data_IF_384448265142
#
_entry.id   IF_384448265142
#
_cell.length_a   1.000
_cell.length_b   1.000
_cell.length_c   1.000
_cell.angle_alpha   90.00
_cell.angle_beta   90.00
_cell.angle_gamma   90.00
#
_symmetry.space_group_name_H-M   'P 1'
#
loop_
_entity.id
_entity.type
_entity.pdbx_description
1 polymer ?
#
# COMPACT_ATOMS: atom_id res chain seq x y z
N UNK A 1 39.66 -9.82 5.01
CA UNK A 1 39.58 -9.39 4.03
C UNK A 1 37.84 -9.44 3.54
N UNK A 2 37.49 -10.38 3.95
CA UNK A 2 35.91 -11.00 3.45
C UNK A 2 34.72 -10.23 4.31
N UNK A 3 35.13 -9.48 5.62
CA UNK A 3 34.20 -8.81 6.21
C UNK A 3 34.12 -7.77 6.04
N UNK A 4 34.91 -6.91 5.78
CA UNK A 4 34.99 -5.76 4.84
C UNK A 4 34.40 -5.46 3.77
N UNK A 5 34.20 -6.25 3.19
CA UNK A 5 34.03 -6.53 1.16
C UNK A 5 32.31 -6.67 1.90
N UNK A 6 31.77 -7.40 2.60
CA UNK A 6 30.72 -7.88 3.24
C UNK A 6 30.51 -6.89 3.88
N UNK A 7 30.70 -5.78 4.65
CA UNK A 7 30.66 -4.77 5.33
C UNK A 7 30.04 -3.47 4.51
N UNK A 8 30.90 -3.34 3.35
CA UNK A 8 30.98 -2.58 2.10
C UNK A 8 29.95 -2.27 1.24
N UNK A 9 29.44 -3.85 0.61
CA UNK A 9 28.43 -4.25 -0.05
C UNK A 9 26.95 -4.36 0.64
N UNK A 10 26.81 -4.40 2.00
CA UNK A 10 26.09 -4.50 2.99
C UNK A 10 25.31 -2.66 3.57
N UNK A 11 26.54 -2.01 3.17
CA UNK A 11 26.50 -0.19 3.40
C UNK A 11 25.68 0.22 2.50
N UNK A 12 25.55 -0.38 1.14
CA UNK A 12 25.28 0.30 -0.02
C UNK A 12 24.43 -0.54 -0.84
N UNK A 13 23.70 -1.88 0.00
CA UNK A 13 22.61 -2.82 -0.96
C UNK A 13 21.42 -2.19 -0.96
N UNK A 14 20.10 -1.82 -1.79
CA UNK A 14 19.02 -1.85 -1.56
C UNK A 14 18.22 -2.71 -0.43
N UNK A 15 18.23 -3.78 -0.34
CA UNK A 15 18.30 -4.34 0.90
C UNK A 15 18.49 -4.29 2.21
N UNK A 16 19.72 -3.49 2.99
CA UNK A 16 19.89 -3.16 3.60
C UNK A 16 19.21 -1.52 4.21
N UNK A 17 19.30 -1.15 2.99
CA UNK A 17 18.59 0.28 3.45
C UNK A 17 16.55 0.06 3.75
N UNK A 18 16.55 -1.29 2.77
CA UNK A 18 15.08 -1.38 3.10
C UNK A 18 15.10 -1.95 4.52
N UNK A 19 15.79 -2.56 5.37
CA UNK A 19 15.89 -3.10 6.28
C UNK A 19 16.19 -2.10 7.52
N UNK A 20 16.57 -1.07 7.07
CA UNK A 20 16.95 0.30 7.84
C UNK A 20 15.39 0.71 8.23
N UNK A 21 14.99 1.11 6.81
CA UNK A 21 13.98 1.60 7.05
C UNK A 21 12.66 0.83 7.85
N UNK A 22 12.26 -0.32 7.75
CA UNK A 22 11.34 -1.02 8.35
C UNK A 22 11.66 -0.90 9.68
N UNK A 23 13.57 -0.98 9.94
CA UNK A 23 13.51 -0.88 11.93
C UNK A 23 13.24 0.21 11.96
N UNK A 24 13.28 1.71 11.32
CA UNK A 24 12.99 2.73 11.80
C UNK A 24 11.58 3.02 11.90
N UNK A 25 10.61 2.60 11.18
CA UNK A 25 9.18 2.36 11.33
C UNK A 25 8.54 2.16 12.64
N UNK A 26 9.42 0.62 13.38
CA UNK A 26 8.91 0.04 14.32
C UNK A 26 8.99 0.70 15.46
N UNK A 27 10.06 1.79 15.27
CA UNK A 27 10.74 3.06 15.82
C UNK A 27 10.12 3.94 16.10
N UNK A 28 8.74 4.43 15.28
CA UNK A 28 8.06 5.11 14.59
C UNK A 28 8.90 6.58 14.45
N UNK A 29 10.09 6.34 13.76
CA UNK A 29 11.41 7.36 13.11
C UNK A 29 11.07 7.81 11.85
N UNK A 30 9.89 8.28 11.60
CA UNK A 30 9.62 8.39 9.89
C UNK A 30 10.75 9.46 9.59
N UNK A 31 11.11 10.46 10.20
CA UNK A 31 12.58 11.27 9.33
C UNK A 31 13.63 9.61 8.88
N UNK A 32 13.97 9.11 9.73
CA UNK A 32 15.33 8.14 9.24
C UNK A 32 14.85 7.90 8.24
N UNK A 33 13.93 7.02 8.31
CA UNK A 33 13.03 6.10 7.54
C UNK A 33 13.12 6.53 6.31
N UNK A 34 12.40 7.92 6.12
CA UNK A 34 12.49 8.65 4.75
C UNK A 34 13.78 8.61 3.90
N UNK A 35 15.07 8.85 4.96
CA UNK A 35 16.15 9.10 4.72
C UNK A 35 16.43 7.76 4.15
N UNK A 36 16.15 6.72 4.70
CA UNK A 36 16.74 5.29 4.30
C UNK A 36 15.79 5.24 3.32
N UNK A 37 14.76 5.36 2.52
CA UNK A 37 13.81 4.46 1.56
C UNK A 37 14.74 5.80 0.22
N UNK A 38 14.81 6.87 0.54
CA UNK A 38 15.88 7.48 -0.62
C UNK A 38 16.78 7.06 -1.33
N UNK A 39 17.60 6.53 0.07
CA UNK A 39 19.06 5.79 -0.55
C UNK A 39 18.40 4.80 -1.28
N UNK A 40 17.61 3.83 -0.81
CA UNK A 40 16.66 2.43 -1.20
C UNK A 40 16.69 3.05 -2.54
N UNK A 41 15.39 4.28 -3.30
CA UNK A 41 15.09 4.40 -4.20
C UNK A 41 16.66 4.64 -5.44
N UNK A 42 17.44 5.23 -4.97
CA UNK A 42 18.62 5.58 -5.39
C UNK A 42 19.16 4.54 -6.06
N UNK A 43 19.10 3.63 -4.95
CA UNK A 43 19.92 2.41 -5.26
C UNK A 43 19.37 1.71 -6.46
N UNK A 44 18.36 1.29 -6.31
CA UNK A 44 16.93 0.52 -6.90
C UNK A 44 15.70 0.89 -7.27
N UNK A 45 15.49 1.68 -7.81
CA UNK A 45 14.64 2.34 -8.29
C UNK A 45 12.95 1.58 -8.97
N UNK A 46 13.43 -0.04 -9.30
CA UNK A 46 12.68 -0.64 -9.83
C UNK A 46 12.21 -1.90 -8.90
N UNK A 47 12.72 -1.87 -7.73
CA UNK A 47 12.32 -2.61 -6.16
C UNK A 47 11.02 -2.27 -5.81
N UNK A 48 9.85 -3.17 -6.06
CA UNK A 48 8.18 -2.75 -5.68
C UNK A 48 8.24 -3.08 -4.08
N UNK A 49 9.13 -3.16 -3.13
CA UNK A 49 9.30 -3.41 -1.97
C UNK A 49 9.65 -2.02 -1.45
N UNK A 50 10.30 -1.37 -2.24
CA UNK A 50 10.61 -0.08 -1.78
C UNK A 50 9.86 0.62 -2.17
N UNK A 51 8.58 0.59 -3.61
CA UNK A 51 7.38 1.76 -3.33
C UNK A 51 6.53 1.28 -2.43
N UNK A 52 6.07 -0.13 -1.64
CA UNK A 52 5.49 -0.40 -0.76
C UNK A 52 5.84 0.11 0.02
N UNK A 53 7.27 0.00 0.72
CA UNK A 53 7.22 0.29 2.24
C UNK A 53 7.73 2.51 2.40
N UNK A 54 7.63 2.78 0.93
CA UNK A 54 7.46 4.15 1.23
C UNK A 54 6.16 5.02 1.15
N UNK A 55 5.27 3.80 0.46
CA UNK A 55 3.46 4.20 0.50
C UNK A 55 3.27 4.12 1.73
N UNK A 56 3.75 2.71 2.35
CA UNK A 56 3.45 3.11 4.33
C UNK A 56 3.58 4.42 4.68
N UNK A 57 5.46 4.90 4.06
CA UNK A 57 4.95 6.14 5.70
C UNK A 57 4.65 7.02 4.96
N UNK A 58 4.82 7.24 3.88
CA UNK A 58 3.01 8.20 3.44
C UNK A 58 2.00 8.10 4.10
N UNK A 59 1.54 6.93 3.79
CA UNK A 59 0.18 6.62 4.88
C UNK A 59 0.24 7.08 6.34
N UNK A 60 1.40 6.46 6.78
CA UNK A 60 1.43 6.83 8.55
C UNK A 60 1.23 8.25 8.45
N UNK A 61 2.17 9.40 7.43
CA UNK A 61 2.39 10.35 7.40
C UNK A 61 0.92 11.28 7.38
N UNK A 62 -0.14 10.34 6.61
CA UNK A 62 -1.60 10.95 6.34
C UNK A 62 -1.46 11.84 4.86
N UNK A 63 -0.59 11.50 4.48
CA UNK A 63 -0.70 11.74 2.75
C UNK A 63 -1.13 10.29 1.90
N UNK A 64 -2.36 10.55 1.68
CA UNK A 64 -3.11 9.13 1.14
C UNK A 64 -2.98 9.41 -0.66
N UNK A 65 -2.64 10.64 -1.01
CA UNK A 65 -2.21 10.81 -2.22
C UNK A 65 -1.24 10.33 -2.49
N UNK A 66 0.42 10.65 -2.09
CA UNK A 66 1.32 10.12 -1.51
C UNK A 66 1.07 8.39 -1.80
N UNK A 67 0.88 8.08 -0.97
CA UNK A 67 0.38 6.62 -0.23
C UNK A 67 0.35 6.05 -1.87
N UNK A 68 -1.31 6.44 -2.48
CA UNK A 68 -1.61 5.67 -3.80
C UNK A 68 -0.81 5.68 -3.99
N UNK A 69 -0.48 6.50 -4.84
CA UNK A 69 0.67 6.61 -6.22
C UNK A 69 2.07 5.74 -5.88
N UNK A 70 2.57 5.37 -4.58
CA UNK A 70 3.56 4.30 -4.55
C UNK A 70 2.95 3.01 -3.94
N UNK A 71 1.65 2.85 -3.82
CA UNK A 71 0.97 1.47 -3.99
C UNK A 71 0.69 1.05 -5.06
N UNK A 72 -0.56 1.99 -6.04
CA UNK A 72 -0.37 2.02 -7.48
C UNK A 72 1.00 1.20 -8.40
N UNK A 73 2.24 2.28 -7.93
CA UNK A 73 3.21 1.94 -9.07
C UNK A 73 3.62 0.33 -8.21
N UNK A 74 3.78 0.21 -7.10
CA UNK A 74 4.31 -1.34 -6.66
C UNK A 74 3.07 -2.43 -7.37
N UNK A 75 1.93 -2.11 -7.45
CA UNK A 75 1.03 -3.11 -8.13
C UNK A 75 1.55 -2.98 -9.73
N UNK A 76 2.18 -2.07 -10.54
CA UNK A 76 2.76 -1.89 -11.69
C UNK A 76 3.65 -2.64 -12.25
N UNK A 77 4.83 -3.07 -10.84
CA UNK A 77 5.65 -3.80 -11.61
C UNK A 77 5.33 -5.78 -11.67
N UNK A 78 5.94 -6.32 -12.18
CA UNK A 78 5.89 -7.48 -12.91
C UNK A 78 6.66 -8.59 -11.69
N UNK A 79 7.28 -8.48 -10.99
CA UNK A 79 7.41 -9.28 -10.00
C UNK A 79 7.25 -8.30 -8.48
N UNK A 80 6.00 -9.29 -7.76
CA UNK A 80 5.29 -9.11 -6.51
C UNK A 80 6.21 -8.77 -5.16
N UNK A 81 5.71 -6.88 -4.78
CA UNK A 81 6.15 -7.36 -3.41
C UNK A 81 6.41 -8.77 -1.81
N UNK A 82 7.16 -8.21 -1.25
CA UNK A 82 6.79 -9.39 -0.08
C UNK A 82 5.96 -9.02 0.80
N UNK A 83 4.85 -8.13 0.78
CA UNK A 83 3.71 -7.94 1.53
C UNK A 83 2.65 -6.95 0.97
N UNK A 84 2.70 -7.94 -0.38
CA UNK A 84 1.69 -7.56 -1.51
C UNK A 84 -0.25 -7.32 -0.69
N UNK A 85 -0.26 -8.33 0.07
CA UNK A 85 -1.52 -8.19 0.87
C UNK A 85 -1.67 -7.23 1.84
N UNK A 86 -0.83 -6.30 2.15
CA UNK A 86 -0.46 -5.23 2.89
C UNK A 86 -1.09 -3.97 2.03
N UNK A 87 -0.08 -3.96 1.15
CA UNK A 87 -0.64 -2.65 -0.21
C UNK A 87 -1.88 -2.89 -0.52
N UNK A 88 -2.45 -3.88 -1.02
CA UNK A 88 -3.96 -3.94 -1.47
C UNK A 88 -5.14 -3.28 -0.56
N UNK A 89 -4.83 -3.94 0.66
CA UNK A 89 -5.45 -3.28 1.62
C UNK A 89 -5.23 -2.29 2.28
N UNK A 90 -4.40 -1.13 2.09
CA UNK A 90 -3.91 0.06 2.28
C UNK A 90 -4.56 0.66 1.19
N UNK A 91 -4.69 0.10 0.04
CA UNK A 91 -4.98 0.84 -1.71
C UNK A 91 -6.24 0.79 -1.24
N UNK A 92 -6.78 -0.02 -1.23
CA UNK A 92 -8.42 -0.27 -0.99
C UNK A 92 -8.94 0.85 0.01
N UNK A 93 -8.40 0.45 1.35
CA UNK A 93 -8.73 1.60 2.13
C UNK A 93 -8.65 2.86 1.63
N UNK A 94 -8.03 3.69 0.84
CA UNK A 94 -7.58 4.77 0.15
C UNK A 94 -8.60 5.27 -0.76
N UNK A 95 -8.74 4.26 -1.70
CA UNK A 95 -10.38 4.56 -2.41
C UNK A 95 -11.37 4.64 -2.03
N UNK A 96 -11.49 4.09 -0.90
CA UNK A 96 -12.61 3.90 -0.06
C UNK A 96 -12.98 5.23 0.39
N UNK A 97 -11.82 6.38 0.86
CA UNK A 97 -11.37 7.40 1.53
C UNK A 97 -12.26 8.14 1.19
N UNK A 98 -11.95 8.08 -0.51
CA UNK A 98 -12.40 9.19 -1.66
C UNK A 98 -13.49 9.28 -2.23
N UNK A 99 -14.33 8.39 -1.56
CA UNK A 99 -15.63 8.35 -1.94
C UNK A 99 -16.84 8.79 -3.37
N UNK A 100 -15.05 8.57 -3.97
CA UNK A 100 -16.16 8.45 -5.37
C UNK A 100 -16.42 7.52 -5.95
N UNK A 101 -17.67 7.31 -6.89
CA UNK A 101 -18.07 6.38 -7.29
C UNK A 101 -17.25 5.27 -8.43
N UNK A 102 -16.39 5.78 -9.12
CA UNK A 102 -15.67 5.45 -10.14
C UNK A 102 -14.50 4.22 -8.85
N UNK A 103 -13.59 5.84 -7.80
CA UNK A 103 -12.98 4.92 -6.85
C UNK A 103 -13.52 3.20 -5.99
N UNK A 104 -14.62 3.11 -6.05
CA UNK A 104 -15.05 2.58 -5.18
C UNK A 104 -14.99 1.17 -6.15
N UNK A 105 -15.01 1.14 -7.33
CA UNK A 105 -14.94 0.08 -8.23
C UNK A 105 -13.11 -0.86 -7.70
N UNK A 106 -12.49 0.59 -7.86
CA UNK A 106 -10.82 -0.04 -7.51
C UNK A 106 -10.33 -0.45 -6.11
N UNK A 107 -11.46 0.08 -5.15
CA UNK A 107 -11.63 -0.52 -3.98
C UNK A 107 -11.99 -1.81 -3.51
N UNK A 108 -13.50 -2.32 -4.54
CA UNK A 108 -13.38 -3.37 -4.60
C UNK A 108 -12.89 -4.34 -5.32
N UNK A 109 -11.77 -3.84 -5.88
CA UNK A 109 -10.78 -4.90 -6.73
C UNK A 109 -9.99 -5.14 -5.71
N UNK A 110 -8.78 -3.83 -5.20
CA UNK A 110 -8.23 -4.21 -4.50
C UNK A 110 -8.47 -5.09 -3.20
N UNK A 111 -9.23 -4.45 -2.33
CA UNK A 111 -9.57 -5.68 -0.82
C UNK A 111 -10.41 -6.95 -1.19
N UNK A 112 -10.36 -7.12 -2.53
CA UNK A 112 -10.69 -9.10 -3.17
C UNK A 112 -9.47 -9.22 -3.26
N UNK A 113 -8.50 -8.96 -3.75
CA UNK A 113 -6.80 -9.17 -4.19
C UNK A 113 -6.31 -9.08 -3.03
N UNK A 114 -6.77 -8.44 -2.13
CA UNK A 114 -6.33 -8.55 -0.57
C UNK A 114 -6.99 -9.88 0.17
N UNK A 115 -8.32 -10.27 0.04
CA UNK A 115 -9.11 -11.13 0.70
C UNK A 115 -8.51 -12.50 0.08
N UNK A 116 -8.01 -12.55 -1.55
CA UNK A 116 -7.20 -13.87 -1.94
C UNK A 116 -6.23 -14.36 -1.37
N UNK A 117 -5.42 -13.47 -1.10
CA UNK A 117 -4.15 -12.93 -0.55
C UNK A 117 -4.09 -13.76 1.02
N UNK A 118 -5.45 -12.78 1.92
CA UNK A 118 -5.39 -13.66 3.25
C UNK A 118 -6.92 -13.36 3.74
N UNK A 119 -7.63 -14.60 3.75
CA UNK A 119 -9.05 -14.20 3.78
C UNK A 119 -9.58 -14.42 4.84
N UNK A 120 -8.77 -14.49 6.19
CA UNK A 120 -8.58 -14.41 7.75
C UNK A 120 -8.51 -12.84 7.58
N UNK A 121 -8.01 -11.92 7.35
CA UNK A 121 -8.11 -10.51 7.47
C UNK A 121 -9.51 -10.10 7.95
N UNK A 122 -9.72 -9.84 9.07
CA UNK A 122 -11.37 -9.37 9.43
C UNK A 122 -11.20 -7.13 9.35
N UNK A 123 -10.01 -7.13 8.94
CA UNK A 123 -10.29 -5.43 8.41
C UNK A 123 -10.59 -5.50 6.88
N UNK A 124 -10.23 -6.70 6.02
CA UNK A 124 -10.53 -6.78 4.72
C UNK A 124 -12.15 -6.83 4.92
N UNK A 125 -12.75 -7.95 5.31
CA UNK A 125 -14.14 -8.11 5.54
C UNK A 125 -14.86 -6.77 5.92
N UNK A 126 -14.36 -5.91 6.69
CA UNK A 126 -15.10 -4.95 7.52
C UNK A 126 -15.42 -3.97 6.26
N UNK A 127 -13.86 -3.74 5.54
CA UNK A 127 -14.38 -2.83 3.87
C UNK A 127 -15.08 -3.25 3.18
N UNK A 128 -14.95 -4.84 2.46
CA UNK A 128 -15.53 -5.35 1.68
C UNK A 128 -17.44 -5.28 2.19
N UNK A 129 -17.79 -5.38 3.38
CA UNK A 129 -19.24 -4.78 4.06
C UNK A 129 -19.75 -3.79 3.67
N UNK A 130 -18.36 -2.74 4.07
CA UNK A 130 -19.01 -1.11 3.64
C UNK A 130 -19.36 -0.61 2.43
N UNK A 131 -18.40 -1.30 1.29
CA UNK A 131 -18.31 -0.86 0.19
C UNK A 131 -20.18 -2.11 -0.44
N UNK A 132 -20.32 -3.21 0.17
CA UNK A 132 -21.68 -3.29 -0.07
C UNK A 132 -23.03 -3.06 0.38
N UNK A 133 -22.59 -2.26 1.80
CA UNK A 133 -23.84 -1.29 2.43
C UNK A 133 -23.90 -0.32 1.16
N UNK A 134 -22.49 0.34 0.77
CA UNK A 134 -23.23 1.79 -0.14
C UNK A 134 -23.72 1.41 -1.58
N UNK A 135 -22.76 0.43 -2.11
CA UNK A 135 -23.84 -0.19 -3.47
C UNK A 135 -25.65 -0.57 -3.02
N UNK A 136 -25.56 -0.97 -1.85
CA UNK A 136 -26.93 -1.67 -1.72
C UNK A 136 -28.34 -0.44 -1.53
N UNK A 137 -27.32 0.69 -0.48
CA UNK A 137 -28.19 2.11 -0.99
C UNK A 137 -28.34 2.61 -1.81
N UNK A 138 -27.33 2.54 -2.99
CA UNK A 138 -27.42 3.48 -4.37
C UNK A 138 -28.33 2.98 -4.73
N UNK A 139 -28.60 1.44 -4.73
CA UNK A 139 -29.38 0.84 -5.60
C UNK A 139 -31.35 1.26 -5.29
N UNK A 140 -31.02 1.51 -3.83
CA UNK A 140 -32.45 1.76 -3.00
C UNK A 140 -32.80 3.16 -3.41
N UNK A 141 -31.86 3.77 -3.94
CA UNK A 141 -32.48 5.66 -3.85
C UNK A 141 -32.12 5.68 -5.66
N UNK A 142 -31.87 4.75 -6.61
CA UNK A 142 -31.89 4.50 -8.24
C UNK A 142 -33.16 4.49 -8.51
N UNK A 143 -33.75 3.29 -8.01
CA UNK A 143 -35.13 2.94 -8.28
C UNK A 143 -35.97 3.45 -7.83
N UNK A 144 -35.75 4.41 -7.11
CA UNK A 144 -36.73 5.53 -6.41
C UNK A 144 -37.10 6.30 -7.32
N UNK A 145 -36.10 6.92 -8.22
CA UNK A 145 -35.81 8.20 -8.79
C UNK A 145 -36.56 8.50 -10.36
N UNK A 146 -37.35 6.92 -10.75
CA UNK A 146 -37.39 6.39 -12.37
C UNK A 146 -39.14 6.37 -12.47
N UNK A 147 -39.73 7.13 -11.00
CA UNK A 147 -41.07 6.51 -11.07
C UNK A 147 -41.75 7.73 -10.72
N UNK A 148 -41.13 9.35 -10.58
CA UNK A 148 -41.93 10.14 -10.60
C UNK A 148 -42.00 11.39 -12.32
#
# INVERSE_FOLDING_TARGET
HMALAHELLAGSSCAYYLALARACLLKEDLSKCEECLCEAVRIDFMNPDVWALKGHLCYLKKDFAGAKECYERTISFVVDAADMHFVYLRLGSIYLEEKELEELGEAEDALSEANALNNRNAEVWAYLSLICLHVSAQFRWGVGREFF
#
